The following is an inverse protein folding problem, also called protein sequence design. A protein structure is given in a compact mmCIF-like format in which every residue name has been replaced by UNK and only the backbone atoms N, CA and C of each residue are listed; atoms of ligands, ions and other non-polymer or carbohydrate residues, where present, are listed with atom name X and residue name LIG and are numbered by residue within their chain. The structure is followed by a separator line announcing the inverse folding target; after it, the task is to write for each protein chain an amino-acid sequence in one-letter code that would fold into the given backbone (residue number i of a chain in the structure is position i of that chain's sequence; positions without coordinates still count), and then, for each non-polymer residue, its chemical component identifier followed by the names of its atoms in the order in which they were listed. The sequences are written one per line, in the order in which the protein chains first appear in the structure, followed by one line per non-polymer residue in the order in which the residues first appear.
data_IF_822527205126
#
_entry.id   IF_822527205126
#
_cell.length_a   1.000
_cell.length_b   1.000
_cell.length_c   1.000
_cell.angle_alpha   90.00
_cell.angle_beta   90.00
_cell.angle_gamma   90.00
#
_symmetry.space_group_name_H-M   'P 1'
#
loop_
_entity.id
_entity.type
_entity.pdbx_description
1 polymer ?
#
# COMPACT_ATOMS: atom_id res chain seq x y z
N UNK A 1 -2.05 10.31 13.45
CA UNK A 1 -3.09 10.13 12.61
C UNK A 1 -2.04 10.29 10.72
N UNK A 2 -2.49 9.67 10.05
CA UNK A 2 -2.41 9.35 8.80
C UNK A 2 -3.46 9.93 7.50
N UNK A 3 -3.22 10.96 6.64
CA UNK A 3 -3.82 11.33 5.69
C UNK A 3 -3.17 11.50 4.41
N UNK A 4 -4.05 10.94 3.65
CA UNK A 4 -3.74 10.77 2.05
C UNK A 4 -4.58 11.88 1.15
N UNK A 5 -4.47 12.64 0.98
CA UNK A 5 -5.13 13.36 -0.22
C UNK A 5 -4.44 12.87 -1.80
N UNK A 6 -5.49 13.19 -2.77
CA UNK A 6 -5.72 12.56 -3.96
C UNK A 6 -6.07 13.76 -4.36
N UNK A 7 -5.26 14.42 -5.42
CA UNK A 7 -6.25 15.67 -6.11
C UNK A 7 -6.19 15.34 -7.71
N UNK A 8 -7.52 15.44 -8.30
CA UNK A 8 -7.61 15.01 -9.59
C UNK A 8 -8.60 16.79 -10.25
N UNK A 9 -8.53 16.58 -11.55
CA UNK A 9 -9.20 17.16 -12.34
C UNK A 9 -10.83 17.53 -12.12
N UNK A 10 -11.44 16.86 -11.46
CA UNK A 10 -12.56 16.52 -11.14
C UNK A 10 -12.78 16.89 -9.10
N UNK A 11 -11.73 17.39 -8.68
CA UNK A 11 -11.71 17.44 -7.30
C UNK A 11 -10.43 17.00 -5.95
N UNK A 12 -11.01 16.79 -5.05
CA UNK A 12 -10.25 15.97 -3.98
C UNK A 12 -10.99 14.71 -3.42
N UNK A 13 -10.32 14.26 -3.33
CA UNK A 13 -10.30 12.45 -2.55
C UNK A 13 -9.60 12.68 -0.88
N UNK A 14 -9.70 12.95 0.00
CA UNK A 14 -8.80 12.92 1.24
C UNK A 14 -9.05 11.76 2.28
N UNK A 15 -8.18 10.43 2.77
CA UNK A 15 -8.53 9.56 3.71
C UNK A 15 -7.87 10.11 4.60
N UNK A 16 -8.23 9.62 5.94
CA UNK A 16 -7.98 10.05 7.54
C UNK A 16 -7.98 8.62 8.07
N UNK A 17 -6.77 8.42 8.64
CA UNK A 17 -7.22 6.69 9.43
C UNK A 17 -5.75 7.81 10.76
N UNK A 18 -6.49 7.08 11.80
CA UNK A 18 -6.02 7.84 13.23
C UNK A 18 -6.23 6.44 14.14
N UNK A 19 -6.25 5.06 13.81
CA UNK A 19 -6.24 3.87 14.10
C UNK A 19 -7.50 3.17 14.87
N UNK A 20 -8.42 4.36 15.30
CA UNK A 20 -9.51 4.19 15.55
C UNK A 20 -10.66 4.21 14.64
N UNK A 21 -10.57 5.52 13.80
CA UNK A 21 -11.53 5.67 12.65
C UNK A 21 -10.46 5.85 11.21
N UNK A 22 -11.48 5.26 10.31
CA UNK A 22 -10.74 5.45 8.94
C UNK A 22 -12.24 6.19 8.30
N UNK A 23 -11.93 7.87 7.67
CA UNK A 23 -13.26 8.76 6.97
C UNK A 23 -12.60 9.07 5.72
N UNK A 24 -12.98 8.36 4.54
CA UNK A 24 -12.82 9.29 3.35
C UNK A 24 -13.91 10.23 3.15
N UNK A 25 -13.16 11.38 2.90
CA UNK A 25 -14.16 12.57 2.58
C UNK A 25 -13.53 13.04 1.11
N UNK A 26 -14.69 13.94 0.37
CA UNK A 26 -14.10 14.37 -1.12
C UNK A 26 -14.99 15.23 -1.51
N UNK A 27 -14.44 16.42 -2.46
CA UNK A 27 -15.20 17.58 -3.05
C UNK A 27 -15.17 17.71 -4.01
N UNK A 28 -16.60 17.77 -5.12
CA UNK A 28 -16.32 18.20 -6.87
C UNK A 28 -15.75 19.89 -6.95
N UNK A 29 -15.18 20.02 -7.76
CA UNK A 29 -14.68 21.63 -8.59
C UNK A 29 -15.48 22.49 -7.89
N UNK A 30 -16.92 22.61 -7.80
CA UNK A 30 -17.29 23.85 -7.75
C UNK A 30 -17.82 23.48 -5.68
N UNK A 31 -17.92 22.35 -5.30
CA UNK A 31 -18.04 22.37 -3.83
C UNK A 31 -16.82 22.97 -2.91
N UNK A 32 -17.67 23.71 -2.07
CA UNK A 32 -16.79 24.56 -0.84
C UNK A 32 -16.17 23.94 -0.46
N UNK A 33 -16.34 22.84 0.54
CA UNK A 33 -16.32 21.88 1.48
C UNK A 33 -16.05 20.74 1.18
N UNK A 34 -14.67 19.88 2.12
CA UNK A 34 -15.33 18.54 1.95
C UNK A 34 -15.87 17.89 2.67
N UNK A 35 -17.25 16.85 2.14
CA UNK A 35 -17.95 16.26 2.84
C UNK A 35 -17.47 14.82 2.65
N UNK A 36 -18.17 14.03 4.06
CA UNK A 36 -17.45 12.81 4.33
C UNK A 36 -18.31 12.21 3.02
N UNK A 37 -17.56 11.15 2.43
CA UNK A 37 -18.32 10.23 1.34
C UNK A 37 -19.26 8.94 2.20
N UNK A 38 -19.91 8.48 2.06
CA UNK A 38 -20.72 6.82 1.89
C UNK A 38 -19.31 6.13 1.71
N UNK A 39 -18.57 4.94 2.31
CA UNK A 39 -18.17 3.82 2.02
C UNK A 39 -19.26 3.31 1.38
N UNK A 40 -19.22 2.56 0.19
CA UNK A 40 -20.15 1.34 -0.59
C UNK A 40 -20.10 -0.28 0.18
N UNK A 41 -21.69 -0.06 0.40
CA UNK A 41 -21.74 -1.21 1.80
C UNK A 41 -20.99 -2.55 1.04
N UNK A 42 -20.90 -3.13 -0.32
CA UNK A 42 -20.23 -4.09 -0.99
C UNK A 42 -18.58 -4.35 -0.48
N UNK A 43 -17.94 -3.06 -0.29
CA UNK A 43 -16.24 -3.02 0.49
C UNK A 43 -16.41 -3.14 2.08
N UNK A 44 -17.78 -2.95 2.92
CA UNK A 44 -17.72 -3.37 4.19
C UNK A 44 -18.10 -4.66 4.45
N UNK A 45 -19.01 -5.92 3.35
CA UNK A 45 -19.04 -6.71 3.44
C UNK A 45 -18.40 -7.56 4.45
N UNK A 46 -18.72 -7.91 5.83
CA UNK A 46 -17.58 -8.66 6.85
C UNK A 46 -16.75 -7.55 7.47
N UNK A 47 -16.91 -6.07 7.16
CA UNK A 47 -15.99 -5.45 8.07
C UNK A 47 -17.09 -4.86 9.15
N UNK A 48 -16.59 -5.13 10.75
CA UNK A 48 -17.22 -4.45 11.56
C UNK A 48 -16.71 -3.10 11.94
N UNK A 49 -15.35 -3.37 11.88
CA UNK A 49 -13.71 -2.45 12.55
C UNK A 49 -12.79 -2.83 11.29
N UNK A 50 -11.91 -1.51 10.95
CA UNK A 50 -11.05 -1.44 9.74
C UNK A 50 -9.78 -2.50 9.74
N UNK A 51 -9.65 -3.51 10.76
CA UNK A 51 -8.42 -4.30 10.83
C UNK A 51 -9.55 -6.11 10.47
N UNK A 52 -10.43 -5.46 10.51
CA UNK A 52 -11.82 -6.96 10.05
C UNK A 52 -11.37 -7.42 8.40
N UNK A 53 -10.68 -6.43 7.96
CA UNK A 53 -10.53 -6.45 6.34
C UNK A 53 -9.16 -8.20 6.19
N UNK A 54 -8.74 -8.08 7.04
CA UNK A 54 -7.62 -8.78 7.09
C UNK A 54 -7.64 -10.46 7.51
N UNK A 55 -8.92 -10.55 8.06
CA UNK A 55 -9.52 -11.31 9.19
C UNK A 55 -10.77 -11.97 8.32
N UNK A 56 -11.46 -11.10 7.50
CA UNK A 56 -12.82 -11.29 7.09
C UNK A 56 -12.60 -11.66 5.40
N UNK A 57 -11.67 -10.35 4.96
CA UNK A 57 -11.66 -10.66 3.64
C UNK A 57 -10.39 -11.29 3.18
N UNK A 58 -10.68 -11.90 1.62
CA UNK A 58 -9.06 -12.01 0.94
C UNK A 58 -8.43 -11.00 0.87
N UNK A 59 -7.41 -10.55 1.55
CA UNK A 59 -6.44 -9.35 1.35
C UNK A 59 -5.29 -10.21 2.10
N UNK A 60 -4.33 -9.01 1.75
CA UNK A 60 -2.61 -8.94 2.07
C UNK A 60 -2.20 -10.14 2.25
N UNK A 61 -2.38 -11.29 2.89
CA UNK A 61 -1.28 -12.49 3.14
C UNK A 61 -2.13 -13.55 2.68
N UNK A 62 -3.63 -13.44 2.76
CA UNK A 62 -4.85 -14.20 2.72
C UNK A 62 -4.71 -14.29 1.44
N UNK A 63 -5.23 -12.93 0.49
CA UNK A 63 -5.01 -13.06 -1.32
C UNK A 63 -4.15 -13.97 -1.58
N UNK A 64 -2.70 -13.58 -1.26
CA UNK A 64 -1.92 -14.04 -1.85
C UNK A 64 -1.93 -15.69 -1.85
N UNK A 65 -2.56 -16.33 -0.79
CA UNK A 65 -2.43 -17.85 -0.47
C UNK A 65 -3.92 -17.84 -1.57
N UNK A 66 -5.03 -17.71 -1.37
CA UNK A 66 -6.07 -17.82 -2.17
C UNK A 66 -5.75 -17.53 -3.75
N UNK A 67 -4.56 -17.03 -4.08
CA UNK A 67 -4.80 -17.07 -5.44
C UNK A 67 -3.74 -18.32 -6.18
N UNK A 68 -3.04 -18.57 -4.78
CA UNK A 68 -2.57 -19.86 -5.27
C UNK A 68 -3.28 -20.85 -5.32
N UNK A 69 -4.25 -21.10 -4.62
CA UNK A 69 -5.32 -21.99 -4.58
C UNK A 69 -6.27 -21.85 -5.57
N UNK A 70 -6.59 -20.76 -6.15
CA UNK A 70 -7.17 -20.51 -7.43
C UNK A 70 -6.69 -20.81 -8.99
N UNK A 71 -5.35 -20.72 -8.91
CA UNK A 71 -4.53 -20.53 -9.77
C UNK A 71 -4.82 -19.14 -10.77
N UNK A 72 -5.12 -18.23 -9.50
CA UNK A 72 -5.13 -17.22 -10.16
C UNK A 72 -3.82 -15.96 -9.98
N UNK A 73 -3.76 -15.04 -10.81
CA UNK A 73 -2.57 -14.40 -10.67
C UNK A 73 -2.68 -13.41 -9.48
N UNK A 74 -1.55 -12.88 -8.33
CA UNK A 74 -2.20 -12.34 -7.59
C UNK A 74 -1.39 -10.65 -7.61
N UNK A 75 -2.58 -10.11 -7.18
CA UNK A 75 -2.83 -8.93 -7.25
C UNK A 75 -2.16 -7.90 -6.09
N UNK A 76 -1.40 -7.15 -5.44
CA UNK A 76 -0.43 -6.62 -5.93
C UNK A 76 0.64 -7.87 -6.53
N UNK A 77 1.46 -7.71 -7.57
CA UNK A 77 2.35 -8.91 -8.34
C UNK A 77 3.82 -8.21 -7.83
N UNK A 78 4.46 -9.68 -8.31
CA UNK A 78 6.35 -9.44 -8.12
C UNK A 78 6.67 -7.96 -8.62
N UNK A 79 6.27 -7.82 -9.86
CA UNK A 79 6.33 -6.96 -10.84
C UNK A 79 5.64 -5.42 -9.91
N UNK A 80 4.65 -5.27 -9.22
CA UNK A 80 4.39 -3.99 -8.62
C UNK A 80 5.63 -3.55 -7.81
N UNK A 81 5.40 -4.71 -6.93
CA UNK A 81 6.91 -4.61 -5.57
C UNK A 81 7.87 -3.81 -6.03
N UNK A 82 8.53 -4.57 -7.02
CA UNK A 82 9.79 -4.21 -7.84
C UNK A 82 9.76 -2.75 -8.11
N UNK A 83 8.80 -2.51 -8.96
CA UNK A 83 8.53 -0.97 -9.54
C UNK A 83 8.43 -0.08 -8.57
N UNK A 84 7.50 -0.25 -6.90
CA UNK A 84 7.55 0.64 -5.70
C UNK A 84 8.53 0.68 -5.15
N UNK A 85 9.65 -0.51 -5.17
CA UNK A 85 11.23 -0.17 -4.84
C UNK A 85 12.04 1.02 -5.84
N UNK A 86 11.91 0.93 -6.71
CA UNK A 86 12.90 1.60 -7.80
C UNK A 86 12.05 3.04 -7.45
N UNK A 87 10.92 3.27 -6.96
CA UNK A 87 10.57 5.00 -6.98
C UNK A 87 10.82 5.27 -5.57
N UNK A 88 10.76 4.12 -4.16
CA UNK A 88 11.69 4.65 -2.53
C UNK A 88 12.98 5.02 -2.95
N UNK A 89 13.66 4.05 -3.88
CA UNK A 89 14.92 4.09 -3.76
C UNK A 89 15.70 5.27 -4.91
N UNK A 90 14.74 5.65 -5.32
CA UNK A 90 15.16 7.34 -5.89
C UNK A 90 14.42 8.40 -5.27
N UNK A 91 13.69 8.46 -4.33
CA UNK A 91 13.28 9.40 -3.28
C UNK A 91 14.20 9.45 -2.26
N UNK A 92 14.54 8.21 -1.44
CA UNK A 92 15.98 8.40 -0.32
C UNK A 92 16.67 8.71 -0.77
N UNK A 93 17.63 8.59 -2.47
CA UNK A 93 18.28 8.91 -2.95
C UNK A 93 18.40 10.94 -3.15
N UNK A 94 17.54 11.27 -3.36
CA UNK A 94 16.66 12.26 -3.51
C UNK A 94 17.29 13.09 -2.86
N UNK A 95 16.24 12.65 -1.24
CA UNK A 95 16.59 13.31 -0.11
C UNK A 95 17.64 13.66 0.12
N UNK A 96 19.21 12.65 -0.03
CA UNK A 96 20.26 12.47 0.18
C UNK A 96 20.97 13.68 -0.14
N UNK A 97 20.51 13.46 -1.63
CA UNK A 97 21.55 14.17 -2.41
C UNK A 97 21.19 16.10 -2.39
N UNK A 98 19.59 16.07 -2.40
CA UNK A 98 19.37 17.51 -2.43
C UNK A 98 19.25 17.65 -3.84
N UNK A 99 19.04 16.72 -4.82
CA UNK A 99 18.39 16.77 -6.16
C UNK A 99 17.79 16.11 -6.57
N UNK A 100 16.71 15.97 -8.21
CA UNK A 100 16.23 14.97 -8.58
C UNK A 100 17.08 13.98 -8.90
N UNK A 101 16.16 12.88 -9.23
CA UNK A 101 16.95 11.89 -8.84
C UNK A 101 16.21 11.03 -10.29
N UNK A 102 15.88 10.50 -11.36
CA UNK A 102 15.20 9.54 -12.23
C UNK A 102 15.05 8.08 -11.47
N UNK A 103 13.68 7.56 -11.47
CA UNK A 103 13.52 6.53 -10.91
C UNK A 103 13.59 5.36 -12.19
N UNK A 104 15.00 4.95 -11.84
CA UNK A 104 15.80 3.58 -12.81
C UNK A 104 15.48 2.93 -12.02
N UNK A 105 15.90 1.68 -12.73
CA UNK A 105 16.31 0.13 -12.25
C UNK A 105 17.32 -0.05 -11.40
N UNK A 106 17.50 -0.10 -10.03
CA UNK A 106 19.18 -0.25 -9.50
C UNK A 106 19.22 -2.21 -10.16
N UNK A 107 20.21 -2.53 -9.66
CA UNK A 107 20.77 -3.65 -9.63
C UNK A 107 20.44 -4.62 -7.96
N UNK A 108 19.59 -5.51 -8.16
CA UNK A 108 19.40 -5.34 -6.39
C UNK A 108 20.20 -5.48 -5.39
N UNK A 109 19.98 -4.70 -4.50
CA UNK A 109 21.15 -4.85 -3.30
C UNK A 109 21.05 -6.39 -3.19
N UNK A 110 22.14 -6.77 -2.89
CA UNK A 110 22.78 -8.09 -2.30
C UNK A 110 22.19 -8.05 -0.97
N UNK A 111 21.42 -9.35 -0.71
CA UNK A 111 20.93 -9.42 0.53
C UNK A 111 21.76 -9.17 1.28
N UNK A 112 21.95 -8.54 2.37
CA UNK A 112 23.06 -8.95 3.66
C UNK A 112 22.65 -9.99 4.05
N UNK A 113 23.53 -11.08 4.09
CA UNK A 113 23.41 -12.55 4.71
C UNK A 113 22.85 -12.51 5.61
N UNK A 114 22.15 -12.74 6.04
CA UNK A 114 21.22 -13.15 7.49
C UNK A 114 21.16 -14.52 7.41
N UNK A 115 21.38 -15.31 6.15
CA UNK A 115 21.49 -17.01 6.74
C UNK A 115 22.67 -17.53 6.87
N UNK A 116 23.80 -17.05 6.84
CA UNK A 116 24.72 -17.46 6.88
C UNK A 116 25.04 -18.11 8.86
N UNK A 117 24.16 -17.48 9.56
CA UNK A 117 24.43 -17.40 10.65
C UNK A 117 23.39 -18.41 11.45
N UNK A 118 22.27 -18.77 10.84
CA UNK A 118 21.11 -20.29 10.93
C UNK A 118 21.42 -21.64 10.54
N UNK A 119 22.37 -21.62 9.90
CA UNK A 119 22.55 -23.14 9.52
C UNK A 119 24.05 -23.87 10.68
N UNK A 120 24.03 -23.45 11.72
CA UNK A 120 24.66 -24.37 12.68
C UNK A 120 23.73 -24.89 13.78
N UNK A 121 23.64 -25.79 13.36
CA UNK A 121 22.80 -26.74 14.28
C UNK A 121 23.78 -28.03 14.37
N UNK A 122 24.99 -28.01 15.98
CA UNK A 122 25.63 -29.15 15.62
C UNK A 122 24.47 -30.07 15.74
N UNK A 123 25.37 -31.50 15.06
CA UNK A 123 25.19 -32.96 14.90
C UNK A 123 25.57 -33.50 16.32
#
# INVERSE_FOLDING_TARGET
DQTIALHGEDGVLEARFNGADFRVMGARRDDRELQTLPTPDNLLEGIERPLDVFTRQSAAGRRFVDAILHDDDPEPSFYDGWKTRQVLDAALESAAAGRRIDVQPKAPRQPKSLFADYIAVPG
#
